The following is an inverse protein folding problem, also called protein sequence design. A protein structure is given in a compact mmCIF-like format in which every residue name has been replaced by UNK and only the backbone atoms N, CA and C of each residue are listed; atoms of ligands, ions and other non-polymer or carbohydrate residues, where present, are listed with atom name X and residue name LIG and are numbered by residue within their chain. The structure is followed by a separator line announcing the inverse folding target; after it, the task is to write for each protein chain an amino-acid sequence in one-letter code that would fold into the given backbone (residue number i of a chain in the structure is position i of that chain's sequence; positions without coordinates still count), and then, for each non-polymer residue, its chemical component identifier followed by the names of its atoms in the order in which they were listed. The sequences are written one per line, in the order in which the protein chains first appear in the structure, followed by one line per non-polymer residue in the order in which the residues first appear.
data_IF_640051020524
#
_entry.id   IF_640051020524
#
_cell.length_a   1.000
_cell.length_b   1.000
_cell.length_c   1.000
_cell.angle_alpha   90.00
_cell.angle_beta   90.00
_cell.angle_gamma   90.00
#
_symmetry.space_group_name_H-M   'P 1'
#
loop_
_entity.id
_entity.type
_entity.pdbx_description
1 polymer ?
#
# COMPACT_ATOMS: atom_id res chain seq x y z
N UNK A 1 -16.12 -14.09 -19.74
CA UNK A 1 -16.01 -13.36 -18.58
C UNK A 1 -16.18 -14.98 -17.55
N UNK A 2 -14.71 -15.53 -17.18
CA UNK A 2 -14.42 -16.74 -16.48
C UNK A 2 -14.03 -16.63 -14.80
N UNK A 3 -14.86 -16.14 -13.88
CA UNK A 3 -14.72 -16.14 -12.57
C UNK A 3 -13.81 -17.02 -12.11
N UNK A 4 -12.52 -17.70 -12.44
CA UNK A 4 -11.92 -18.76 -11.83
C UNK A 4 -11.24 -17.96 -10.20
N UNK A 5 -12.25 -18.56 -9.50
CA UNK A 5 -12.00 -19.16 -8.16
C UNK A 5 -11.15 -19.94 -7.84
N UNK A 6 -9.81 -20.03 -7.76
CA UNK A 6 -8.58 -21.07 -7.84
C UNK A 6 -7.98 -20.88 -6.19
N UNK A 7 -9.38 -22.11 -5.93
CA UNK A 7 -8.96 -23.05 -4.74
C UNK A 7 -7.25 -23.84 -4.28
N UNK A 8 -6.45 -23.05 -3.56
CA UNK A 8 -5.53 -23.94 -2.77
C UNK A 8 -5.73 -24.43 -1.33
N UNK A 9 -5.81 -25.02 -1.08
CA UNK A 9 -5.94 -25.55 0.43
C UNK A 9 -5.17 -25.08 1.55
N UNK A 10 -5.50 -24.39 2.22
CA UNK A 10 -4.46 -24.17 3.71
C UNK A 10 -4.35 -22.32 3.85
N UNK A 11 -4.89 -21.82 2.76
CA UNK A 11 -4.00 -20.42 2.72
C UNK A 11 -5.43 -19.55 2.60
N UNK A 12 -6.24 -18.77 3.23
CA UNK A 12 -7.07 -17.59 3.16
C UNK A 12 -7.14 -17.35 1.79
N UNK A 13 -7.82 -17.58 0.64
CA UNK A 13 -7.83 -17.03 -0.34
C UNK A 13 -7.73 -14.70 -0.40
N UNK A 14 -6.71 -14.72 -1.40
CA UNK A 14 -6.71 -13.61 -1.75
C UNK A 14 -7.74 -13.34 -3.16
N UNK A 15 -9.21 -13.35 -3.36
CA UNK A 15 -9.84 -13.08 -4.53
C UNK A 15 -9.20 -12.14 -5.40
N UNK A 16 -8.66 -12.74 -6.68
CA UNK A 16 -7.64 -12.16 -7.68
C UNK A 16 -8.62 -12.00 -8.56
N UNK A 17 -9.84 -10.95 -8.70
CA UNK A 17 -10.32 -10.56 -10.16
C UNK A 17 -9.29 -9.87 -11.14
N UNK A 18 -10.10 -9.42 -11.87
CA UNK A 18 -8.80 -8.61 -13.70
C UNK A 18 -10.38 -7.51 -13.51
N UNK A 19 -9.90 -6.75 -13.45
CA UNK A 19 -10.77 -4.92 -13.47
C UNK A 19 -10.47 -3.57 -14.37
N UNK A 20 -10.50 -3.58 -15.46
CA UNK A 20 -10.15 -2.79 -16.05
C UNK A 20 -8.77 -2.95 -16.49
N UNK A 21 -8.06 -4.28 -16.85
CA UNK A 21 -6.83 -4.63 -16.65
C UNK A 21 -5.97 -4.71 -15.90
N UNK A 22 -6.16 -4.32 -14.32
CA UNK A 22 -5.42 -4.74 -13.35
C UNK A 22 -6.55 -5.72 -12.70
N UNK A 23 -5.12 -6.54 -11.82
CA UNK A 23 -5.65 -7.16 -10.72
C UNK A 23 -6.14 -6.25 -9.44
N UNK A 24 -7.17 -6.99 -9.23
CA UNK A 24 -7.74 -6.86 -7.66
C UNK A 24 -7.87 -7.66 -6.78
N UNK A 25 -7.50 -7.75 -5.87
CA UNK A 25 -7.17 -8.14 -4.42
C UNK A 25 -7.83 -7.27 -3.28
N UNK A 26 -7.69 -8.58 -2.18
CA UNK A 26 -8.27 -8.30 -1.30
C UNK A 26 -7.21 -8.51 0.28
N UNK A 27 -7.23 -7.29 1.01
CA UNK A 27 -6.31 -7.97 2.03
C UNK A 27 -6.13 -9.34 3.07
N UNK A 28 -4.89 -10.05 2.56
CA UNK A 28 -5.25 -11.58 3.77
C UNK A 28 -5.14 -11.49 5.18
N UNK A 29 -6.37 -11.13 5.36
CA UNK A 29 -6.33 -11.02 7.43
C UNK A 29 -5.90 -12.26 7.74
N UNK A 30 -5.19 -12.51 8.91
CA UNK A 30 -5.17 -13.98 9.62
C UNK A 30 -6.32 -14.16 10.36
N UNK A 31 -6.68 -13.34 11.09
CA UNK A 31 -8.18 -13.95 12.02
C UNK A 31 -9.52 -13.07 10.71
N UNK A 32 -9.83 -12.13 11.83
CA UNK A 32 -10.59 -10.75 11.66
C UNK A 32 -9.66 -9.46 12.21
N UNK A 33 -10.29 -8.98 11.24
CA UNK A 33 -9.96 -6.93 11.86
C UNK A 33 -10.23 -6.69 12.93
N UNK A 34 -11.19 -7.19 14.03
CA UNK A 34 -12.12 -6.79 15.23
C UNK A 34 -11.30 -6.21 16.50
N UNK A 35 -9.77 -6.98 16.29
CA UNK A 35 -9.44 -6.23 17.38
C UNK A 35 -8.37 -4.67 17.16
N UNK A 36 -8.28 -4.73 16.07
CA UNK A 36 -7.54 -2.49 15.62
C UNK A 36 -8.36 -2.03 16.54
N UNK A 37 -7.62 -1.72 16.77
CA UNK A 37 -8.43 -0.51 17.51
C UNK A 37 -8.16 1.34 17.01
N UNK A 38 -8.76 2.11 16.87
CA UNK A 38 -8.47 3.57 16.12
C UNK A 38 -6.91 3.92 16.33
N UNK A 39 -7.03 4.27 14.82
CA UNK A 39 -5.83 4.74 14.47
C UNK A 39 -5.44 6.39 13.80
N UNK A 40 -6.87 7.01 13.66
CA UNK A 40 -7.34 8.11 12.74
C UNK A 40 -5.78 9.20 13.28
N UNK A 41 -6.41 9.50 15.01
CA UNK A 41 -5.03 10.65 15.64
C UNK A 41 -3.81 10.30 15.44
N UNK A 42 -3.73 8.94 15.50
CA UNK A 42 -1.87 8.62 15.37
C UNK A 42 -1.43 9.13 14.19
N UNK A 43 -2.16 8.81 13.04
CA UNK A 43 -1.94 9.56 11.63
C UNK A 43 -1.83 11.00 11.38
N UNK A 44 -3.33 11.92 11.80
CA UNK A 44 -2.95 13.19 12.33
C UNK A 44 -1.96 13.97 13.15
N UNK A 45 -1.48 13.15 14.28
CA UNK A 45 -0.53 13.73 15.02
C UNK A 45 0.63 13.20 13.65
N UNK A 46 1.00 12.14 13.15
CA UNK A 46 2.18 12.18 12.63
C UNK A 46 2.32 13.25 11.16
N UNK A 47 1.42 13.52 10.78
CA UNK A 47 0.67 14.74 9.54
C UNK A 47 1.48 15.91 10.42
N UNK A 48 0.67 15.98 11.15
CA UNK A 48 1.55 17.30 12.27
C UNK A 48 2.92 17.71 12.15
N UNK A 49 3.37 16.40 12.88
CA UNK A 49 5.08 16.29 12.98
C UNK A 49 5.56 16.19 11.19
N UNK A 50 5.23 15.94 10.50
CA UNK A 50 5.74 16.39 8.97
C UNK A 50 5.86 17.40 8.74
N UNK A 51 4.36 18.25 9.23
CA UNK A 51 4.72 19.36 9.08
C UNK A 51 5.54 20.77 10.04
N UNK A 52 6.21 20.19 10.79
CA UNK A 52 6.99 20.71 11.14
C UNK A 52 8.53 20.64 10.62
N UNK A 53 8.93 19.49 10.19
CA UNK A 53 9.96 19.35 8.78
C UNK A 53 9.52 19.99 8.18
N UNK A 54 8.60 20.41 6.61
CA UNK A 54 8.58 21.59 5.99
C UNK A 54 9.00 22.53 6.29
N UNK A 55 8.70 23.57 7.27
CA UNK A 55 8.63 24.77 7.59
C UNK A 55 10.27 25.03 7.45
N UNK A 56 11.14 23.65 7.95
CA UNK A 56 13.01 23.57 7.91
C UNK A 56 13.37 23.40 6.28
N UNK A 57 12.57 23.01 5.72
CA UNK A 57 12.84 22.16 4.39
C UNK A 57 11.61 22.59 3.56
N UNK A 58 11.73 23.50 2.73
CA UNK A 58 10.63 23.64 1.55
C UNK A 58 10.72 22.40 0.61
N UNK A 59 12.14 22.68 -0.18
CA UNK A 59 12.38 21.16 -1.14
C UNK A 59 11.42 20.16 -0.92
N UNK A 60 11.40 19.35 0.63
CA UNK A 60 10.83 18.61 0.52
C UNK A 60 9.75 18.42 1.02
N UNK A 61 8.89 20.10 1.25
CA UNK A 61 7.78 20.35 1.30
C UNK A 61 6.91 19.71 -0.26
N UNK A 62 7.79 20.71 -1.00
CA UNK A 62 7.21 20.60 -2.68
C UNK A 62 6.85 18.81 -3.36
N UNK A 63 8.14 18.78 -3.20
CA UNK A 63 8.16 16.60 -3.39
C UNK A 63 7.14 16.29 -3.05
N UNK A 64 7.12 16.07 -1.47
CA UNK A 64 6.20 15.37 -1.05
C UNK A 64 4.32 16.06 -1.15
N UNK A 65 3.57 17.31 -1.37
CA UNK A 65 2.26 17.58 -1.89
C UNK A 65 2.55 17.43 -3.72
N UNK A 66 3.50 17.38 -4.34
CA UNK A 66 3.90 16.76 -5.43
C UNK A 66 3.18 15.43 -5.74
N UNK A 67 3.82 14.79 -4.92
CA UNK A 67 4.12 12.83 -4.42
C UNK A 67 2.20 13.27 -4.17
N UNK A 68 1.57 13.76 -3.44
CA UNK A 68 0.44 13.35 -2.98
C UNK A 68 -0.71 13.65 -3.89
N UNK A 69 -0.60 15.41 -4.56
CA UNK A 69 -1.43 15.62 -5.62
C UNK A 69 -1.35 14.41 -6.92
N UNK A 70 -0.05 13.89 -7.01
CA UNK A 70 0.00 12.69 -8.53
C UNK A 70 -0.84 11.70 -7.97
N UNK A 71 -0.65 11.55 -6.89
CA UNK A 71 -1.49 10.15 -6.33
C UNK A 71 -3.53 10.68 -6.49
N UNK A 72 -3.87 11.55 -5.67
CA UNK A 72 -4.67 11.71 -5.77
C UNK A 72 -5.27 11.83 -7.69
N UNK A 73 -4.50 12.36 -8.43
CA UNK A 73 -4.83 12.56 -10.15
C UNK A 73 -4.64 10.85 -10.87
N UNK A 74 -4.08 10.34 -10.57
CA UNK A 74 -4.09 8.69 -10.77
C UNK A 74 -5.04 8.22 -10.07
N UNK A 75 -6.01 8.49 -9.20
CA UNK A 75 -6.62 7.81 -8.79
C UNK A 75 -6.59 6.36 -7.68
N UNK A 76 -5.08 6.58 -7.43
CA UNK A 76 -4.45 5.67 -6.42
C UNK A 76 -5.19 6.50 -5.10
N UNK A 77 -5.76 7.77 -5.13
CA UNK A 77 -6.66 7.63 -3.37
C UNK A 77 -7.73 8.65 -4.02
N UNK A 78 -8.54 8.17 -3.10
CA UNK A 78 -9.91 8.90 -3.02
C UNK A 78 -10.34 9.29 -2.21
N UNK A 79 -10.86 10.80 -1.95
CA UNK A 79 -11.51 11.44 -0.91
C UNK A 79 -12.70 10.41 -0.53
N UNK A 80 -13.03 10.33 1.15
CA UNK A 80 -14.02 9.57 1.83
C UNK A 80 -14.92 10.74 2.01
N UNK A 81 -16.56 10.16 1.89
CA UNK A 81 -17.42 11.20 1.88
C UNK A 81 -17.30 11.19 3.72
N UNK A 82 -18.27 12.21 4.29
CA UNK A 82 -18.32 12.38 5.51
C UNK A 82 -19.07 10.92 6.08
N UNK A 83 -20.08 10.85 5.34
CA UNK A 83 -21.24 9.91 5.98
C UNK A 83 -20.38 8.77 6.05
N UNK A 84 -18.72 8.00 5.54
CA UNK A 84 -18.51 6.94 5.70
C UNK A 84 -16.74 7.29 6.86
N UNK A 85 -16.79 8.42 6.56
CA UNK A 85 -16.00 8.85 7.79
C UNK A 85 -15.59 7.80 9.05
N UNK A 86 -16.72 7.86 9.60
CA UNK A 86 -17.09 7.49 11.16
C UNK A 86 -17.80 5.79 11.21
N UNK A 87 -16.87 5.16 10.65
CA UNK A 87 -17.45 3.91 10.86
C UNK A 87 -16.38 3.14 11.83
N UNK A 88 -16.70 1.75 12.71
CA UNK A 88 -15.58 1.74 13.49
C UNK A 88 -14.52 0.88 13.18
N UNK A 89 -13.42 0.91 13.92
CA UNK A 89 -12.80 0.67 14.46
C UNK A 89 -12.26 -0.45 13.93
N UNK A 90 -13.07 -1.70 14.05
CA UNK A 90 -12.92 -2.77 13.32
C UNK A 90 -12.97 -3.07 11.73
N UNK A 91 -13.40 -1.55 11.42
CA UNK A 91 -14.11 -1.74 9.89
C UNK A 91 -13.12 -0.42 9.10
N UNK A 92 -12.09 -0.08 9.60
CA UNK A 92 -11.25 0.37 8.59
C UNK A 92 -9.61 0.94 9.36
N UNK A 93 -9.24 1.32 8.68
CA UNK A 93 -7.36 1.49 9.46
C UNK A 93 -6.72 2.82 8.67
N UNK A 94 -6.48 3.91 9.97
CA UNK A 94 -5.22 4.72 9.31
C UNK A 94 -4.04 4.60 9.61
N UNK A 95 -3.56 4.41 7.61
CA UNK A 95 -1.73 4.34 7.68
C UNK A 95 -1.06 5.83 7.82
N UNK A 96 -0.41 5.95 9.27
CA UNK A 96 0.44 7.28 9.28
C UNK A 96 1.39 7.04 8.02
N UNK A 97 1.63 8.13 7.46
CA UNK A 97 2.70 8.65 6.81
C UNK A 97 3.35 9.21 6.74
N UNK A 98 4.95 9.09 5.73
CA UNK A 98 6.00 10.17 6.12
C UNK A 98 6.84 10.25 4.75
N UNK A 99 7.82 11.34 4.45
CA UNK A 99 8.25 11.36 3.27
C UNK A 99 9.89 11.28 3.27
N UNK A 100 10.39 10.25 2.29
CA UNK A 100 11.36 9.77 2.64
C UNK A 100 12.78 10.75 1.48
N UNK A 101 13.36 11.62 2.29
CA UNK A 101 13.98 12.34 1.05
C UNK A 101 14.69 11.31 0.42
N UNK A 102 15.22 12.40 -0.91
CA UNK A 102 15.84 11.35 -2.03
C UNK A 102 17.91 11.82 -1.46
N UNK A 103 18.13 10.40 -1.15
CA UNK A 103 19.71 9.97 -0.04
C UNK A 103 20.16 9.12 -1.33
N UNK A 104 21.42 9.60 -1.92
CA UNK A 104 22.30 8.69 -2.66
C UNK A 104 21.75 8.20 -3.86
N UNK A 105 20.96 9.09 -4.53
CA UNK A 105 19.93 8.80 -5.92
C UNK A 105 19.12 8.03 -5.56
N UNK A 106 17.92 7.71 -4.96
CA UNK A 106 16.66 7.31 -4.44
C UNK A 106 16.09 8.09 -5.27
N UNK A 107 14.89 7.41 -5.75
CA UNK A 107 13.54 8.44 -5.92
C UNK A 107 12.52 8.73 -4.72
N UNK A 108 11.93 10.06 -4.99
CA UNK A 108 11.05 10.17 -3.63
C UNK A 108 10.15 9.22 -3.71
N UNK A 109 9.88 9.62 -2.49
CA UNK A 109 8.44 8.67 -1.97
C UNK A 109 8.12 8.45 -0.94
N UNK A 110 6.90 8.82 -0.21
CA UNK A 110 6.02 8.86 0.68
C UNK A 110 6.24 7.26 1.22
N UNK A 111 6.55 6.85 2.20
CA UNK A 111 5.88 5.53 3.12
C UNK A 111 4.71 5.44 3.79
N UNK A 112 3.72 4.70 3.36
CA UNK A 112 2.38 4.12 4.38
C UNK A 112 3.25 3.46 5.61
N UNK A 113 2.63 3.21 6.69
CA UNK A 113 3.11 2.63 7.71
C UNK A 113 1.94 2.11 8.36
N UNK A 114 2.27 0.53 7.76
CA UNK A 114 1.40 -0.90 8.18
C UNK A 114 1.55 -1.29 9.67
N UNK A 115 2.86 -0.88 10.08
CA UNK A 115 3.61 -1.51 11.37
C UNK A 115 3.13 -0.27 12.65
N UNK A 116 2.57 0.26 11.60
CA UNK A 116 1.74 1.45 13.31
C UNK A 116 1.15 0.84 14.66
N UNK A 117 1.47 0.93 15.45
CA UNK A 117 0.08 0.73 16.60
C UNK A 117 -0.94 1.59 16.09
N UNK A 118 -2.28 0.99 16.73
CA UNK A 118 -3.12 1.59 16.86
C UNK A 118 -3.64 1.73 18.33
N UNK A 119 -4.73 2.60 18.83
CA UNK A 119 -5.27 2.28 20.21
C UNK A 119 -5.28 1.38 20.97
N UNK A 120 -5.50 0.07 20.70
CA UNK A 120 -5.61 -1.02 20.94
C UNK A 120 -3.80 -1.93 21.55
N UNK A 121 -2.83 -1.09 20.52
CA UNK A 121 -1.97 -1.22 20.28
C UNK A 121 -1.39 -2.59 19.41
N UNK A 122 -2.19 -2.71 18.72
CA UNK A 122 -2.17 -4.17 17.56
C UNK A 122 -2.16 -2.93 15.86
N UNK A 123 -1.07 -3.36 15.17
CA UNK A 123 -1.04 -2.84 13.80
C UNK A 123 -1.77 -3.64 12.73
N UNK A 124 -1.86 -3.19 11.75
CA UNK A 124 -2.48 -3.51 10.37
C UNK A 124 -1.63 -4.84 10.51
N UNK A 125 -0.15 -4.52 9.90
CA UNK A 125 1.14 -5.70 9.88
C UNK A 125 0.61 -6.95 10.91
N UNK A 126 -0.01 -6.74 11.90
CA UNK A 126 0.01 -7.65 13.18
C UNK A 126 -0.83 -8.38 12.84
N UNK A 127 -2.45 -7.86 12.25
CA UNK A 127 -3.53 -8.65 11.31
C UNK A 127 -3.09 -9.74 10.12
N UNK A 128 -2.29 -8.45 9.24
CA UNK A 128 -1.86 -9.27 8.00
C UNK A 128 -1.21 -10.31 7.58
N UNK A 129 -1.94 -11.21 7.04
CA UNK A 129 -0.72 -12.24 6.32
C UNK A 129 0.41 -11.88 5.28
N UNK A 130 1.82 -12.41 6.03
CA UNK A 130 3.10 -11.92 5.22
C UNK A 130 2.79 -12.72 3.73
N UNK A 131 2.13 -13.97 3.48
CA UNK A 131 2.54 -14.95 2.55
C UNK A 131 3.88 -15.54 2.26
N UNK A 132 3.82 -17.21 1.98
CA UNK A 132 5.17 -17.88 2.05
C UNK A 132 6.20 -16.50 0.80
N UNK A 133 7.56 -16.90 0.88
CA UNK A 133 8.40 -16.24 -0.03
C UNK A 133 8.18 -16.88 -1.34
N UNK A 134 7.57 -15.98 -2.32
CA UNK A 134 7.30 -16.26 -3.76
C UNK A 134 8.65 -16.30 -4.90
N UNK A 135 9.46 -15.21 -4.20
CA UNK A 135 10.95 -14.95 -5.03
C UNK A 135 11.70 -16.12 -5.07
N UNK A 136 12.29 -16.34 -6.31
CA UNK A 136 13.02 -17.43 -6.49
C UNK A 136 14.85 -16.49 -5.73
N UNK A 137 15.00 -18.09 -5.73
CA UNK A 137 16.57 -17.55 -5.00
C UNK A 137 17.57 -16.89 -5.84
N UNK A 138 18.03 -15.66 -5.43
CA UNK A 138 19.07 -15.20 -5.82
C UNK A 138 19.95 -15.70 -6.89
N UNK A 139 20.56 -16.39 -6.06
CA UNK A 139 21.92 -16.90 -6.82
C UNK A 139 21.45 -18.18 -8.03
N UNK A 140 20.43 -18.78 -7.66
CA UNK A 140 19.74 -19.10 -8.97
C UNK A 140 19.30 -18.57 -9.75
N UNK A 141 18.74 -17.01 -9.38
CA UNK A 141 18.05 -16.71 -10.56
C UNK A 141 19.37 -15.93 -11.45
N UNK A 142 20.79 -15.74 -11.09
CA UNK A 142 21.86 -14.98 -11.22
C UNK A 142 22.71 -16.05 -12.26
N UNK A 143 22.59 -17.82 -12.03
CA UNK A 143 23.15 -18.87 -12.58
C UNK A 143 22.35 -18.86 -13.85
N UNK A 144 20.93 -18.81 -13.74
CA UNK A 144 19.81 -19.05 -15.08
C UNK A 144 20.04 -17.86 -15.93
N UNK A 145 19.92 -15.90 -15.23
CA UNK A 145 20.62 -15.15 -16.11
C UNK A 145 21.68 -15.23 -16.65
N UNK A 146 23.26 -16.20 -16.38
CA UNK A 146 24.25 -16.38 -17.14
C UNK A 146 24.61 -17.54 -18.31
N UNK A 147 23.71 -18.27 -17.75
CA UNK A 147 23.32 -19.64 -18.85
C UNK A 147 22.95 -19.15 -20.40
N UNK A 148 22.24 -17.90 -20.06
CA UNK A 148 21.87 -17.82 -21.84
C UNK A 148 22.78 -16.58 -22.30
N UNK A 149 23.01 -16.84 -23.61
CA UNK A 149 23.82 -15.55 -24.57
C UNK A 149 23.50 -14.38 -24.17
N UNK A 150 21.76 -14.12 -24.59
CA UNK A 150 20.74 -13.06 -24.11
C UNK A 150 19.98 -12.92 -23.13
N UNK A 151 20.24 -11.57 -22.56
CA UNK A 151 19.33 -11.75 -21.05
C UNK A 151 18.39 -10.62 -21.52
N UNK A 152 17.35 -10.75 -21.02
CA UNK A 152 16.08 -9.01 -20.78
C UNK A 152 15.85 -8.84 -19.80
N UNK A 153 16.42 -7.38 -19.26
CA UNK A 153 15.89 -6.85 -18.01
C UNK A 153 14.83 -5.96 -18.43
N UNK A 154 13.39 -6.29 -17.76
CA UNK A 154 12.59 -5.08 -17.93
C UNK A 154 12.46 -4.67 -15.88
N UNK A 155 11.71 -3.15 -15.86
CA UNK A 155 11.58 -2.54 -14.63
C UNK A 155 10.21 -2.42 -14.33
N UNK A 156 9.29 -2.81 -13.82
CA UNK A 156 7.37 -2.86 -13.65
C UNK A 156 7.77 -1.35 -12.60
N UNK A 157 7.27 -0.46 -13.60
CA UNK A 157 7.03 1.13 -13.01
C UNK A 157 6.28 1.21 -12.09
N UNK A 158 6.56 1.41 -10.63
CA UNK A 158 5.42 1.29 -9.43
C UNK A 158 4.41 0.17 -9.40
N UNK A 159 5.43 -1.15 -9.40
CA UNK A 159 4.39 -2.22 -9.53
C UNK A 159 3.29 -2.45 -8.79
N UNK A 160 3.32 -2.30 -6.95
CA UNK A 160 2.33 -1.76 -6.58
C UNK A 160 0.85 -1.80 -6.47
N UNK A 161 1.51 -0.40 -7.35
CA UNK A 161 0.22 0.63 -8.02
C UNK A 161 -0.61 0.10 -8.78
N UNK A 162 0.06 -0.84 -9.37
CA UNK A 162 -0.65 -1.58 -10.91
C UNK A 162 -1.77 -2.72 -9.83
N UNK A 163 -1.71 -2.73 -9.06
CA UNK A 163 -2.64 -3.83 -8.74
C UNK A 163 -3.81 -3.14 -7.37
N UNK A 164 -5.31 -3.26 -7.60
CA UNK A 164 -6.70 -2.55 -7.26
C UNK A 164 -6.72 -3.06 -5.86
N UNK A 165 -6.70 -2.23 -4.62
CA UNK A 165 -7.39 -3.20 -3.53
C UNK A 165 -8.74 -2.97 -3.10
N UNK A 166 -9.60 -4.22 -3.39
CA UNK A 166 -11.28 -4.10 -2.69
C UNK A 166 -11.35 -3.37 -1.46
N UNK A 167 -10.74 -3.75 -0.56
CA UNK A 167 -11.46 -3.08 0.72
C UNK A 167 -9.88 -2.49 1.13
N UNK A 168 -10.51 -0.59 0.59
CA UNK A 168 -9.40 0.13 0.59
C UNK A 168 -9.70 0.54 2.31
N UNK A 169 -10.75 0.03 3.29
CA UNK A 169 -10.49 1.10 4.47
C UNK A 169 -9.99 0.98 5.56
N UNK A 170 -9.30 -0.49 5.33
CA UNK A 170 -8.06 -0.93 5.72
C UNK A 170 -6.63 0.27 5.39
N UNK A 171 -6.70 0.87 4.27
CA UNK A 171 -5.32 1.80 4.23
C UNK A 171 -5.78 3.42 3.76
N UNK A 172 -6.51 3.15 4.87
CA UNK A 172 -6.79 4.64 5.04
C UNK A 172 -5.95 5.76 5.51
N UNK A 173 -5.76 7.09 5.17
CA UNK A 173 -4.62 8.46 5.12
C UNK A 173 -5.74 9.60 5.49
N UNK A 174 -4.69 10.72 6.31
CA UNK A 174 -5.13 11.68 6.19
C UNK A 174 -4.14 13.26 5.98
N UNK A 175 -5.02 13.65 4.75
CA UNK A 175 -3.87 14.50 4.09
C UNK A 175 -4.75 15.63 4.15
N UNK A 176 -4.01 17.08 3.86
CA UNK A 176 -4.56 18.41 3.30
C UNK A 176 -3.31 19.32 2.07
N UNK A 177 -3.91 19.70 1.47
CA UNK A 177 -2.94 21.04 0.81
C UNK A 177 -2.21 21.52 1.35
N UNK A 178 -3.37 22.59 1.82
CA UNK A 178 -2.88 23.69 2.18
C UNK A 178 -3.09 24.16 4.13
N UNK A 179 -2.14 24.52 4.47
CA UNK A 179 -2.02 24.36 6.35
C UNK A 179 -3.47 25.22 6.65
N UNK A 180 -4.03 26.36 6.04
CA UNK A 180 -5.76 26.55 6.06
C UNK A 180 -6.69 25.58 5.91
N UNK A 181 -6.97 24.41 5.23
CA UNK A 181 -7.93 23.50 4.56
C UNK A 181 -7.60 22.56 6.40
N UNK A 182 -8.91 22.37 6.29
CA UNK A 182 -9.12 21.56 7.25
C UNK A 182 -8.59 20.18 6.55
N UNK A 183 -8.08 19.09 7.46
CA UNK A 183 -7.38 17.41 7.29
C UNK A 183 -9.03 16.74 6.68
N UNK A 184 -8.54 16.42 5.53
CA UNK A 184 -9.02 15.64 4.72
C UNK A 184 -9.08 13.83 4.97
N UNK A 185 -9.63 12.82 4.82
CA UNK A 185 -9.58 11.80 4.82
C UNK A 185 -9.40 10.93 3.39
N UNK A 186 -8.81 10.26 3.15
CA UNK A 186 -8.38 9.50 2.01
C UNK A 186 -8.37 7.75 2.04
N UNK A 187 -8.98 7.33 1.37
CA UNK A 187 -8.84 5.53 0.91
C UNK A 187 -7.51 5.68 -0.07
N UNK A 188 -6.34 4.88 0.10
CA UNK A 188 -5.71 3.92 -1.03
C UNK A 188 -6.18 3.19 -1.85
N UNK A 189 -6.40 3.46 -3.06
CA UNK A 189 -6.97 2.00 -3.84
C UNK A 189 -6.43 1.45 -4.45
N UNK A 190 -5.24 1.77 -4.34
CA UNK A 190 -3.94 0.40 -4.54
C UNK A 190 -3.13 -0.01 -4.01
N UNK A 191 -2.45 -0.85 -3.98
CA UNK A 191 -1.73 -1.83 -2.74
C UNK A 191 -0.69 -1.18 -2.37
N UNK A 192 -0.95 -0.43 -1.17
CA UNK A 192 0.21 0.06 -0.17
C UNK A 192 1.75 -0.26 0.16
N UNK A 193 3.11 0.02 -0.54
CA UNK A 193 4.28 -0.18 0.14
C UNK A 193 4.37 -0.13 1.14
N UNK A 194 4.70 -1.25 2.40
CA UNK A 194 4.81 -0.81 3.86
C UNK A 194 3.62 -1.64 5.05
N UNK A 195 2.65 -2.12 3.78
CA UNK A 195 2.08 -3.45 4.57
C UNK A 195 2.55 -4.95 4.33
N UNK A 196 2.81 -5.49 5.07
CA UNK A 196 2.92 -7.04 5.06
C UNK A 196 2.87 -7.76 4.12
N UNK A 197 1.38 -7.80 3.25
CA UNK A 197 1.24 -8.47 2.48
C UNK A 197 1.56 -8.11 1.42
N UNK A 198 1.76 -6.85 0.94
CA UNK A 198 1.81 -6.49 -0.29
C UNK A 198 3.19 -7.23 -1.39
N UNK A 199 4.11 -7.31 -1.06
CA UNK A 199 5.51 -8.02 -1.45
C UNK A 199 5.00 -9.28 -1.86
N UNK A 200 4.43 -10.06 -1.06
CA UNK A 200 3.64 -11.49 -1.64
C UNK A 200 2.70 -11.26 -2.94
N UNK A 201 1.21 -10.11 -2.29
CA UNK A 201 0.36 -9.78 -3.30
C UNK A 201 0.89 -9.54 -4.70
N UNK A 202 2.03 -8.88 -4.79
CA UNK A 202 2.37 -8.01 -5.81
C UNK A 202 3.40 -9.52 -6.83
N UNK A 203 3.64 -9.52 -6.38
CA UNK A 203 4.60 -11.48 -7.06
C UNK A 203 3.72 -12.28 -7.59
N UNK A 204 2.68 -12.31 -6.94
CA UNK A 204 1.84 -13.85 -6.71
C UNK A 204 1.28 -13.08 -7.77
N UNK A 205 0.21 -11.73 -8.11
CA UNK A 205 -0.18 -11.47 -9.58
C UNK A 205 0.60 -11.40 -10.48
N UNK A 206 1.78 -11.07 -10.31
CA UNK A 206 2.76 -11.36 -11.66
C UNK A 206 3.20 -12.85 -12.25
N UNK A 207 3.18 -13.94 -11.15
CA UNK A 207 3.39 -14.91 -11.52
C UNK A 207 1.53 -15.59 -11.86
N UNK A 208 0.88 -14.91 -11.85
CA UNK A 208 -0.36 -15.22 -12.33
C UNK A 208 -0.85 -14.85 -14.15
N UNK A 209 0.17 -13.67 -14.11
CA UNK A 209 -0.36 -12.83 -15.09
C UNK A 209 0.87 -14.18 -16.16
N UNK A 210 1.94 -14.52 -15.89
CA UNK A 210 3.03 -15.21 -16.56
C UNK A 210 1.99 -16.44 -16.92
N UNK A 211 1.03 -16.76 -16.31
CA UNK A 211 0.36 -18.29 -16.39
C UNK A 211 -0.80 -17.68 -17.40
N UNK A 212 -0.71 -16.94 -18.19
CA UNK A 212 -1.95 -16.36 -18.77
C UNK A 212 -1.84 -16.55 -20.59
#
# INVERSE_FOLDING_TARGET
MLNRHLNVPGHSLTAMETIFGRFAVKFPFRDSSDELGSSRDIAVHRLQQIKRRFSKNQSLSGQYHKFMDDYLKLGHMKLIPENEIDVPASSSFYLPHHPVPNKNGDKFRVVFDGSAKSSSGISLNDKLMVGPQLQTDLTTLLLRFRMHKIAITADIEKMYRQITLHDSDFQRIVWRNSPFEPIQDFRLTRIAYGTASAPYLAIKCLQQLALR
#
